data_IF_886120942277
#
_entry.id   IF_886120942277
#
_cell.length_a   1.000
_cell.length_b   1.000
_cell.length_c   1.000
_cell.angle_alpha   90.00
_cell.angle_beta   90.00
_cell.angle_gamma   90.00
#
_symmetry.space_group_name_H-M   'P 1'
#
loop_
_entity.id
_entity.type
_entity.pdbx_description
1 polymer ?
#
# COMPACT_ATOMS: atom_id res chain seq x y z
N UNK A 1 14.62 -17.36 3.97
CA UNK A 1 13.01 -16.44 4.49
C UNK A 1 12.82 -15.84 2.85
N UNK A 2 11.96 -16.37 2.41
CA UNK A 2 11.85 -15.84 0.98
C UNK A 2 10.85 -14.50 1.30
N UNK A 3 10.59 -13.34 0.36
CA UNK A 3 10.20 -12.18 0.22
C UNK A 3 9.06 -12.25 0.88
N UNK A 4 8.18 -13.53 0.52
CA UNK A 4 6.86 -13.69 0.70
C UNK A 4 6.42 -13.97 1.75
N UNK A 5 7.21 -14.25 2.91
CA UNK A 5 6.70 -14.81 4.05
C UNK A 5 7.01 -13.60 5.15
N UNK A 6 8.29 -13.04 4.64
CA UNK A 6 8.49 -11.70 5.28
C UNK A 6 7.56 -10.46 4.76
N UNK A 7 6.95 -10.64 3.95
CA UNK A 7 5.55 -9.91 3.40
C UNK A 7 4.54 -10.22 4.56
N UNK A 8 4.39 -11.76 4.67
CA UNK A 8 2.83 -12.02 5.30
C UNK A 8 3.00 -11.93 6.79
N UNK A 9 4.39 -11.60 7.19
CA UNK A 9 4.76 -10.97 8.99
C UNK A 9 4.47 -9.78 8.97
N UNK A 10 5.14 -8.92 8.14
CA UNK A 10 5.19 -7.07 8.16
C UNK A 10 3.37 -6.98 7.96
N UNK A 11 2.52 -8.01 7.09
CA UNK A 11 0.84 -7.75 7.06
C UNK A 11 0.12 -7.84 8.02
N UNK A 12 0.99 -9.46 9.02
CA UNK A 12 0.11 -9.66 10.15
C UNK A 12 0.53 -9.01 11.26
N UNK A 13 1.91 -8.24 11.29
CA UNK A 13 1.76 -7.27 12.45
C UNK A 13 1.23 -6.07 11.83
N UNK A 14 1.01 -5.45 10.91
CA UNK A 14 0.58 -3.97 10.12
C UNK A 14 -1.28 -4.14 10.63
N UNK A 15 -1.62 -5.53 10.47
CA UNK A 15 -3.08 -5.59 10.43
C UNK A 15 -4.15 -5.00 11.65
N UNK A 16 -2.86 -4.33 12.60
CA UNK A 16 -3.89 -4.00 13.57
C UNK A 16 -4.07 -2.23 13.13
N UNK A 17 -3.09 -1.46 12.74
CA UNK A 17 -3.25 -0.58 12.04
C UNK A 17 -4.50 0.13 11.62
N UNK A 18 -4.78 1.00 11.37
CA UNK A 18 -6.07 1.88 10.76
C UNK A 18 -5.69 2.18 9.25
N UNK A 19 -6.86 1.90 8.46
CA UNK A 19 -6.18 2.57 6.82
C UNK A 19 -5.45 3.94 6.91
N UNK A 20 -5.82 4.80 7.84
CA UNK A 20 -5.34 6.35 8.16
C UNK A 20 -3.78 6.32 8.52
N UNK A 21 -3.16 5.21 9.29
CA UNK A 21 -2.45 5.27 9.81
C UNK A 21 -1.35 4.89 8.46
N UNK A 22 -1.54 3.52 7.81
CA UNK A 22 -1.07 2.88 6.48
C UNK A 22 -0.89 4.58 5.33
N UNK A 23 -1.85 5.20 5.18
CA UNK A 23 -1.88 6.70 4.35
C UNK A 23 -0.75 7.23 5.20
N UNK A 24 -0.75 7.20 6.22
CA UNK A 24 0.42 8.40 6.89
C UNK A 24 1.85 7.88 6.51
N UNK A 25 2.14 6.78 7.32
CA UNK A 25 3.36 5.87 7.09
C UNK A 25 3.61 5.92 4.81
N UNK A 26 2.69 5.52 4.38
CA UNK A 26 2.93 5.84 3.07
C UNK A 26 3.38 7.48 2.37
N UNK A 27 2.93 8.05 3.10
CA UNK A 27 3.07 9.37 2.96
C UNK A 27 4.35 9.98 3.37
N UNK A 28 4.53 9.30 4.87
CA UNK A 28 6.30 9.73 5.35
C UNK A 28 6.96 9.04 4.32
N UNK A 29 6.93 7.90 3.61
CA UNK A 29 7.79 6.91 3.41
C UNK A 29 8.47 7.51 1.93
N UNK A 30 7.49 8.08 0.99
CA UNK A 30 7.24 8.45 -0.43
C UNK A 30 7.40 9.94 -0.43
N UNK A 31 7.14 10.63 0.83
CA UNK A 31 7.28 12.25 0.48
C UNK A 31 5.61 12.41 -0.76
N UNK A 32 4.73 11.43 -0.23
CA UNK A 32 3.67 12.15 -1.20
C UNK A 32 2.74 11.31 -0.80
N UNK A 33 1.14 12.23 -1.53
CA UNK A 33 -0.11 11.80 -0.80
C UNK A 33 -0.46 10.27 -2.06
N UNK A 34 -1.23 9.22 -1.43
CA UNK A 34 -1.10 8.36 -1.94
C UNK A 34 -2.09 8.33 -3.22
N UNK A 35 -3.66 9.49 -2.83
CA UNK A 35 -4.21 9.49 -3.30
C UNK A 35 -3.88 11.26 -4.37
N UNK A 36 -4.02 11.48 -5.48
CA UNK A 36 -3.35 12.68 -6.18
C UNK A 36 -4.89 13.27 -7.03
N UNK A 37 -4.85 14.62 -6.31
CA UNK A 37 -6.18 15.16 -7.00
C UNK A 37 -6.31 15.49 -8.21
N UNK A 38 -7.43 15.06 -9.08
CA UNK A 38 -7.28 14.86 -10.65
C UNK A 38 -7.10 13.82 -11.36
N UNK A 39 -6.29 12.68 -10.68
CA UNK A 39 -6.26 11.64 -10.96
C UNK A 39 -7.44 10.36 -10.61
N UNK A 40 -8.39 9.61 -11.58
CA UNK A 40 -9.39 8.64 -10.91
C UNK A 40 -8.50 7.59 -9.84
N UNK A 41 -8.86 7.82 -8.92
CA UNK A 41 -8.19 6.97 -8.04
C UNK A 41 -8.69 5.77 -8.03
N UNK A 42 -7.54 4.97 -7.30
CA UNK A 42 -8.12 3.47 -7.66
C UNK A 42 -9.03 3.17 -6.97
N UNK A 43 -10.02 2.52 -7.81
CA UNK A 43 -11.74 2.31 -7.38
C UNK A 43 -11.40 0.78 -6.61
N UNK A 44 -10.31 0.50 -5.70
CA UNK A 44 -10.96 -0.51 -4.89
C UNK A 44 -11.17 -0.74 -3.71
N UNK A 45 -11.52 -1.87 -3.25
CA UNK A 45 -11.80 -2.17 -1.70
C UNK A 45 -10.87 -1.50 -0.70
N UNK A 46 -11.49 -1.79 0.57
CA UNK A 46 -10.51 -1.06 1.43
C UNK A 46 -9.47 -2.31 1.94
N UNK A 47 -9.83 -4.07 1.42
CA UNK A 47 -9.02 -4.75 1.71
C UNK A 47 -7.58 -4.76 0.62
N UNK A 48 -8.35 -4.78 -0.52
CA UNK A 48 -7.09 -4.10 -1.71
C UNK A 48 -6.72 -3.17 -1.44
N UNK A 49 -7.16 -1.92 -1.22
CA UNK A 49 -6.37 -0.69 -0.65
C UNK A 49 -4.98 -0.65 0.47
N UNK A 50 -5.35 -1.88 1.22
CA UNK A 50 -4.56 -2.12 2.64
C UNK A 50 -3.44 -2.84 2.38
N UNK A 51 -3.66 -4.03 1.35
CA UNK A 51 -2.62 -4.70 0.37
C UNK A 51 -1.67 -3.99 -0.31
N UNK A 52 -2.34 -2.82 -0.79
CA UNK A 52 -1.53 -2.09 -1.93
C UNK A 52 -0.57 -1.55 -1.42
N UNK A 53 -1.14 -0.43 0.01
CA UNK A 53 -0.67 -0.05 1.05
C UNK A 53 0.75 -0.27 1.61
N UNK A 54 0.29 -1.61 2.13
CA UNK A 54 1.61 -2.82 2.83
C UNK A 54 2.22 -3.10 1.68
N UNK A 55 2.48 -3.43 0.29
CA UNK A 55 3.63 -3.64 -0.82
C UNK A 55 3.76 -2.22 -0.76
N UNK A 56 3.22 -1.38 -1.04
CA UNK A 56 4.44 -0.23 -1.13
C UNK A 56 5.86 0.30 -0.34
N UNK A 57 4.85 -0.01 0.87
CA UNK A 57 5.97 0.29 2.17
C UNK A 57 6.38 -0.27 2.59
N UNK A 58 6.18 -1.90 2.11
CA UNK A 58 7.13 -3.20 2.37
C UNK A 58 8.65 -3.29 1.38
N UNK A 59 8.10 -2.70 0.08
CA UNK A 59 9.32 -3.22 -0.98
C UNK A 59 9.66 -1.60 -1.31
N UNK A 60 9.39 -0.64 -0.62
CA UNK A 60 9.84 0.31 -1.07
C UNK A 60 9.58 1.23 -2.50
N UNK A 61 8.55 0.79 -3.15
CA UNK A 61 8.33 1.12 -4.15
C UNK A 61 7.04 2.00 -4.67
N UNK A 62 6.86 2.78 -5.38
CA UNK A 62 5.82 3.75 -5.14
C UNK A 62 4.12 3.66 -6.10
N UNK A 63 3.34 3.58 -5.60
CA UNK A 63 1.80 3.00 -5.97
C UNK A 63 1.58 2.78 -6.96
N UNK A 64 2.01 3.07 -8.35
CA UNK A 64 2.06 3.16 -10.03
C UNK A 64 2.93 1.56 -10.39
N UNK A 65 3.80 1.29 -9.29
CA UNK A 65 4.62 0.34 -9.54
C UNK A 65 3.59 -1.36 -9.10
N UNK A 66 2.62 -1.00 -8.32
CA UNK A 66 1.93 -2.05 -7.83
C UNK A 66 1.37 -2.96 -8.58
N UNK A 67 1.67 -4.34 -8.90
CA UNK A 67 1.05 -5.17 -9.48
C UNK A 67 -0.10 -5.59 -9.72
N UNK A 68 -0.88 -4.90 -9.61
CA UNK A 68 -2.57 -4.68 -9.63
C UNK A 68 -3.31 -3.43 -10.15
N UNK A 69 -2.57 -2.52 -9.89
CA UNK A 69 -3.00 -0.94 -10.20
C UNK A 69 -3.14 -0.95 -11.20
N UNK A 70 -3.25 -1.55 -12.54
CA UNK A 70 -4.14 -1.56 -13.78
C UNK A 70 -4.89 -2.75 -14.40
N UNK A 71 -5.22 -3.31 -13.45
CA UNK A 71 -6.23 -4.87 -13.79
C UNK A 71 -7.36 -4.34 -13.28
N UNK A 72 -8.22 -3.95 -15.09
CA UNK A 72 -9.63 -3.56 -15.50
C UNK A 72 -10.54 -4.50 -15.14
#
# INVERSE_FOLDING_TARGET
MDNDTLFKEFCEEGKSMSLGDLLSDYAHTFHAAFFVMGEDGPYVTDKELRDWLNWCVFYGKPRNEYPLANKD
#
